data_IF_240954294258
#
_entry.id   IF_240954294258
#
_cell.length_a   1.000
_cell.length_b   1.000
_cell.length_c   1.000
_cell.angle_alpha   90.00
_cell.angle_beta   90.00
_cell.angle_gamma   90.00
#
_symmetry.space_group_name_H-M   'P 1'
#
loop_
_entity.id
_entity.type
_entity.pdbx_description
1 polymer ?
#
# COMPACT_ATOMS: atom_id res chain seq x y z
N UNK A 1 -7.00 -40.61 -9.41
CA UNK A 1 -7.09 -41.38 -8.11
C UNK A 1 -6.71 -42.91 -8.43
N UNK A 2 -5.74 -43.31 -7.74
CA UNK A 2 -5.85 -45.07 -8.06
C UNK A 2 -6.69 -46.10 -7.70
N UNK A 3 -6.81 -46.83 -8.96
CA UNK A 3 -8.44 -47.41 -9.44
C UNK A 3 -7.74 -48.71 -8.79
N UNK A 4 -6.69 -49.26 -9.31
CA UNK A 4 -6.05 -50.66 -9.00
C UNK A 4 -4.65 -50.73 -8.95
N UNK A 5 -3.65 -51.33 -7.72
CA UNK A 5 -2.72 -51.81 -7.73
C UNK A 5 -2.69 -52.93 -7.20
N UNK A 6 -2.46 -53.89 -8.07
CA UNK A 6 -2.32 -55.08 -7.34
C UNK A 6 -0.82 -56.51 -7.96
N UNK A 7 -0.16 -57.26 -7.72
CA UNK A 7 0.91 -57.64 -7.84
C UNK A 7 0.59 -58.46 -9.49
N UNK A 8 0.90 -58.92 -10.34
CA UNK A 8 1.00 -59.25 -11.28
C UNK A 8 -0.30 -58.50 -12.49
N UNK A 9 -0.97 -57.49 -12.36
CA UNK A 9 -2.34 -56.80 -13.06
C UNK A 9 -1.75 -55.51 -13.24
N UNK A 10 -2.14 -55.31 -14.36
CA UNK A 10 -1.95 -53.64 -14.84
C UNK A 10 -2.82 -52.73 -13.52
N UNK A 11 -2.34 -51.54 -13.42
CA UNK A 11 -1.84 -50.74 -12.89
C UNK A 11 -3.57 -49.84 -13.54
N UNK A 12 -4.20 -49.29 -12.76
CA UNK A 12 -5.24 -48.51 -13.12
C UNK A 12 -4.97 -47.36 -12.12
N UNK A 13 -5.55 -46.22 -13.21
CA UNK A 13 -5.76 -44.78 -12.46
C UNK A 13 -6.32 -43.71 -13.37
N UNK A 14 -6.61 -42.86 -12.38
CA UNK A 14 -7.17 -41.36 -13.20
C UNK A 14 -6.90 -40.28 -12.65
N UNK A 15 -6.45 -39.80 -13.88
CA UNK A 15 -6.11 -38.20 -13.76
C UNK A 15 -6.97 -37.46 -14.03
N UNK A 16 -7.39 -36.62 -13.46
CA UNK A 16 -8.13 -35.08 -13.56
C UNK A 16 -7.44 -33.91 -14.00
N UNK A 17 -7.08 -33.53 -15.12
CA UNK A 17 -6.43 -32.25 -15.53
C UNK A 17 -7.10 -31.35 -16.25
N UNK A 18 -7.03 -30.06 -15.60
CA UNK A 18 -8.07 -28.88 -16.62
C UNK A 18 -7.13 -28.70 -17.67
N UNK A 19 -7.43 -28.95 -18.89
CA UNK A 19 -7.48 -28.22 -20.60
C UNK A 19 -7.41 -26.93 -20.42
N UNK A 20 -6.31 -25.76 -20.98
CA UNK A 20 -6.28 -24.28 -20.82
C UNK A 20 -7.69 -24.33 -22.12
N UNK A 21 -8.40 -23.43 -21.68
CA UNK A 21 -9.79 -23.02 -22.40
C UNK A 21 -8.79 -22.50 -23.96
N UNK A 22 -9.88 -22.75 -25.03
CA UNK A 22 -9.90 -22.15 -26.39
C UNK A 22 -10.71 -20.85 -26.32
N UNK A 23 -10.41 -20.11 -26.67
CA UNK A 23 -10.48 -18.75 -26.54
C UNK A 23 -10.12 -17.72 -28.47
N UNK A 24 -10.73 -16.87 -29.05
CA UNK A 24 -9.89 -16.18 -29.75
C UNK A 24 -9.94 -14.64 -29.63
N UNK A 25 -8.39 -14.71 -29.61
CA UNK A 25 -8.15 -13.53 -29.47
C UNK A 25 -8.64 -12.22 -30.10
N UNK A 26 -9.37 -11.00 -29.19
CA UNK A 26 -9.77 -10.11 -29.71
C UNK A 26 -8.51 -9.12 -30.85
N UNK A 27 -8.93 -7.94 -31.65
CA UNK A 27 -8.53 -7.07 -31.99
C UNK A 27 -7.52 -6.55 -31.26
N UNK A 28 -6.52 -6.83 -30.67
CA UNK A 28 -6.11 -6.45 -29.70
C UNK A 28 -5.07 -4.94 -29.61
N UNK A 29 -4.61 -5.17 -31.23
CA UNK A 29 -4.19 -3.83 -31.39
C UNK A 29 -4.97 -2.43 -31.06
N UNK A 30 -6.16 -2.60 -31.98
CA UNK A 30 -7.18 -1.57 -32.13
C UNK A 30 -7.61 -1.49 -30.87
N UNK A 31 -7.93 -2.56 -29.87
CA UNK A 31 -7.83 -1.95 -28.72
C UNK A 31 -7.10 -1.25 -27.77
N UNK A 32 -6.53 -1.94 -27.91
CA UNK A 32 -4.64 -1.26 -27.14
C UNK A 32 -5.12 0.15 -27.62
N UNK A 33 -4.84 0.29 -28.79
CA UNK A 33 -4.44 2.04 -29.99
C UNK A 33 -5.53 3.12 -29.17
N UNK A 34 -6.92 2.22 -29.29
CA UNK A 34 -8.29 3.25 -28.44
C UNK A 34 -7.78 3.56 -26.94
N UNK A 35 -7.36 2.79 -26.19
CA UNK A 35 -6.90 2.79 -24.83
C UNK A 35 -5.63 3.85 -24.49
N UNK A 36 -4.88 3.80 -25.37
CA UNK A 36 -3.85 4.45 -25.46
C UNK A 36 -4.10 6.07 -25.50
N UNK A 37 -5.25 6.40 -26.38
CA UNK A 37 -5.77 7.76 -26.60
C UNK A 37 -5.95 8.46 -25.09
N UNK A 38 -6.53 7.56 -24.48
CA UNK A 38 -6.25 8.00 -23.07
C UNK A 38 -5.67 8.08 -22.43
N UNK A 39 -4.02 8.28 -22.14
CA UNK A 39 -2.84 8.54 -22.04
C UNK A 39 -2.62 10.06 -21.47
N UNK A 40 -2.49 10.66 -20.79
CA UNK A 40 -2.66 11.38 -19.74
C UNK A 40 -1.02 11.89 -19.86
N UNK A 41 -0.52 13.33 -20.13
CA UNK A 41 0.62 14.24 -19.96
C UNK A 41 0.51 13.84 -18.32
N UNK A 42 2.02 13.83 -18.00
CA UNK A 42 2.39 13.67 -16.65
C UNK A 42 3.23 15.07 -16.55
N UNK A 43 2.28 15.94 -15.42
CA UNK A 43 2.98 17.01 -14.92
C UNK A 43 3.00 17.13 -13.35
N UNK A 44 3.91 18.11 -13.42
CA UNK A 44 4.37 18.01 -11.59
C UNK A 44 4.30 19.72 -11.24
N UNK A 45 3.39 19.93 -10.78
CA UNK A 45 2.71 21.37 -9.93
C UNK A 45 3.92 21.61 -8.96
N UNK A 46 4.55 22.99 -9.15
CA UNK A 46 5.57 24.10 -8.08
C UNK A 46 5.19 23.68 -7.12
N UNK A 47 3.92 23.69 -6.32
CA UNK A 47 3.37 23.19 -5.15
C UNK A 47 3.28 22.35 -4.76
N UNK A 48 3.67 20.88 -5.51
CA UNK A 48 3.73 19.20 -4.74
C UNK A 48 4.78 19.46 -4.28
N UNK A 49 6.00 20.10 -5.39
CA UNK A 49 7.47 19.92 -5.19
C UNK A 49 7.42 20.94 -3.28
N UNK A 50 6.78 21.74 -3.16
CA UNK A 50 7.03 22.82 -1.92
C UNK A 50 6.30 22.00 -1.16
N UNK A 51 4.99 21.27 -1.06
CA UNK A 51 4.27 20.57 -0.08
C UNK A 51 5.43 19.42 0.17
N UNK A 52 6.44 18.91 -0.75
CA UNK A 52 7.10 17.78 -0.21
C UNK A 52 8.62 18.49 0.30
N UNK A 53 9.08 19.50 0.09
CA UNK A 53 9.78 20.37 0.58
C UNK A 53 9.71 20.37 1.94
N UNK A 54 8.84 21.20 2.14
CA UNK A 54 8.02 21.45 3.37
C UNK A 54 8.02 19.99 4.40
N UNK A 55 7.73 18.95 3.64
CA UNK A 55 7.25 17.88 4.27
C UNK A 55 8.44 17.48 5.00
N UNK A 56 9.82 17.48 3.72
CA UNK A 56 11.00 17.39 4.56
C UNK A 56 11.85 18.38 5.40
N UNK A 57 11.81 19.23 5.49
CA UNK A 57 11.85 20.05 6.34
C UNK A 57 11.42 20.17 7.77
N UNK A 58 10.30 19.86 7.64
CA UNK A 58 9.19 19.58 8.95
C UNK A 58 9.57 17.91 9.41
N UNK A 59 10.36 17.32 8.80
CA UNK A 59 11.03 16.20 9.82
C UNK A 59 12.31 16.73 10.10
N UNK A 60 12.78 17.55 9.55
CA UNK A 60 14.10 17.76 10.35
C UNK A 60 14.10 19.05 11.16
N UNK A 61 13.05 19.37 12.00
CA UNK A 61 13.04 20.15 12.80
C UNK A 61 13.33 19.76 13.98
N UNK A 62 14.15 20.62 14.78
CA UNK A 62 14.17 20.32 16.22
C UNK A 62 13.21 20.51 17.39
N UNK A 63 13.13 19.89 18.33
CA UNK A 63 12.22 20.28 19.02
C UNK A 63 13.21 20.87 20.28
N UNK A 64 12.95 22.20 20.93
CA UNK A 64 13.56 23.01 21.52
C UNK A 64 12.70 23.73 22.41
N UNK A 65 12.72 23.84 24.13
CA UNK A 65 12.10 24.53 25.13
C UNK A 65 11.58 25.77 24.28
N UNK A 66 10.29 26.20 24.50
CA UNK A 66 9.55 27.35 24.11
C UNK A 66 9.80 28.16 25.32
N UNK A 67 10.11 29.41 24.91
CA UNK A 67 9.84 30.52 26.08
C UNK A 67 8.34 31.37 26.32
N UNK A 68 7.39 30.98 25.37
CA UNK A 68 6.17 31.54 25.25
C UNK A 68 5.33 29.82 25.29
N UNK A 69 3.79 30.46 25.93
CA UNK A 69 2.80 29.91 25.87
C UNK A 69 2.60 28.98 24.69
N UNK A 70 1.74 27.70 24.99
CA UNK A 70 1.80 26.63 23.94
C UNK A 70 1.10 27.25 22.87
N UNK A 71 1.17 26.86 21.70
CA UNK A 71 0.39 27.02 20.32
C UNK A 71 0.64 25.90 19.43
N UNK A 72 -0.67 26.63 18.60
CA UNK A 72 -0.84 25.48 17.53
C UNK A 72 0.29 24.31 16.71
N UNK A 73 0.43 23.61 16.51
CA UNK A 73 2.00 22.68 15.87
C UNK A 73 2.74 22.79 16.92
N UNK A 74 2.81 22.94 18.34
CA UNK A 74 3.95 22.63 19.47
C UNK A 74 3.80 21.74 19.83
N UNK A 75 5.10 20.51 20.07
CA UNK A 75 5.40 19.60 21.03
C UNK A 75 4.95 19.89 22.57
N UNK A 76 4.15 19.33 23.18
CA UNK A 76 3.96 19.24 24.32
C UNK A 76 3.75 18.40 25.30
N UNK A 77 4.02 18.97 26.55
CA UNK A 77 4.41 16.96 27.74
C UNK A 77 3.10 17.57 28.55
N UNK A 78 2.12 16.55 28.68
CA UNK A 78 0.71 17.27 29.70
C UNK A 78 0.74 15.99 30.63
N UNK A 79 0.01 16.32 31.78
CA UNK A 79 -0.81 15.05 32.57
C UNK A 79 -2.27 15.68 32.31
N UNK A 80 -2.85 14.43 32.40
CA UNK A 80 -4.29 14.56 31.82
C UNK A 80 -5.28 13.71 32.98
N UNK A 81 -6.19 14.13 33.00
CA UNK A 81 -7.59 13.08 34.07
C UNK A 81 -8.86 13.87 33.23
N UNK A 82 -9.68 12.79 32.83
CA UNK A 82 -10.45 12.71 32.87
C UNK A 82 -12.25 12.37 33.88
N UNK A 83 -13.10 12.71 34.00
CA UNK A 83 -14.22 12.21 34.97
C UNK A 83 -15.58 12.37 34.37
N UNK A 84 -15.90 11.34 34.33
CA UNK A 84 -17.58 11.48 33.87
C UNK A 84 -18.57 10.99 35.67
N UNK A 85 -19.34 12.02 35.75
CA UNK A 85 -20.56 11.27 36.51
C UNK A 85 -19.73 11.22 37.98
N UNK A 86 -18.41 12.12 38.24
CA UNK A 86 -17.85 11.76 39.55
C UNK A 86 -16.68 10.54 39.85
N UNK A 87 -16.67 9.71 38.60
CA UNK A 87 -15.76 8.45 38.65
C UNK A 87 -14.45 9.26 37.85
N UNK A 88 -13.43 8.13 37.22
CA UNK A 88 -12.10 8.46 36.82
C UNK A 88 -12.26 7.53 34.99
N UNK A 89 -12.66 8.25 34.22
CA UNK A 89 -12.48 6.85 32.97
C UNK A 89 -11.12 6.26 33.18
N UNK A 90 -11.49 4.66 32.51
CA UNK A 90 -10.40 3.70 33.14
C UNK A 90 -9.32 3.93 32.42
N UNK A 91 -9.69 4.71 30.92
CA UNK A 91 -8.29 5.76 30.03
C UNK A 91 -8.75 7.05 29.77
N UNK A 92 -8.76 7.55 30.93
CA UNK A 92 -8.82 9.23 30.86
C UNK A 92 -8.25 9.58 31.67
N UNK A 93 -6.76 8.99 32.06
CA UNK A 93 -5.44 9.89 32.62
C UNK A 93 -4.52 9.35 32.08
N UNK A 94 -3.26 9.83 32.14
CA UNK A 94 -1.85 10.11 31.39
C UNK A 94 -0.87 11.08 31.90
N UNK A 95 0.20 10.45 32.63
CA UNK A 95 1.35 11.55 33.14
C UNK A 95 2.56 11.69 31.88
N UNK A 96 2.92 12.37 31.76
CA UNK A 96 3.83 12.98 31.07
C UNK A 96 3.53 12.61 29.35
N UNK A 97 2.42 12.89 28.99
CA UNK A 97 1.79 12.51 27.80
C UNK A 97 2.45 13.10 26.96
N UNK A 98 2.86 12.83 25.89
CA UNK A 98 3.74 13.69 24.71
C UNK A 98 2.53 14.01 23.51
N UNK A 99 2.53 14.77 23.15
CA UNK A 99 1.34 15.44 22.34
C UNK A 99 1.86 16.45 20.95
N UNK A 100 1.29 16.62 20.19
CA UNK A 100 1.33 17.72 19.10
C UNK A 100 0.08 18.10 19.11
N UNK A 101 0.72 19.42 19.71
CA UNK A 101 -1.21 20.57 19.14
C UNK A 101 -1.46 20.50 18.23
N UNK A 102 -2.86 20.02 17.28
CA UNK A 102 -3.19 20.14 16.24
C UNK A 102 -3.26 19.12 15.77
N UNK A 103 -3.28 17.63 16.12
CA UNK A 103 -2.77 16.68 15.37
C UNK A 103 -4.13 15.71 15.32
N UNK A 104 -5.13 16.62 16.10
CA UNK A 104 -6.50 15.67 16.50
C UNK A 104 -6.41 14.28 16.73
N UNK A 105 -5.52 14.05 17.70
CA UNK A 105 -5.48 12.73 18.44
C UNK A 105 -6.07 12.70 19.69
N UNK A 106 -6.52 13.44 20.30
CA UNK A 106 -7.29 13.97 21.31
C UNK A 106 -8.85 14.25 20.98
N UNK A 107 -10.21 13.87 21.60
CA UNK A 107 -11.40 14.76 21.50
C UNK A 107 -11.46 16.10 21.26
N UNK A 108 -11.86 15.83 20.19
CA UNK A 108 -12.11 17.39 19.49
C UNK A 108 -12.45 18.47 20.57
N UNK A 109 -11.98 19.36 20.55
CA UNK A 109 -11.99 20.99 21.50
C UNK A 109 -10.79 20.46 22.62
N UNK A 110 -10.72 19.32 23.08
CA UNK A 110 -9.27 19.32 23.96
C UNK A 110 -8.01 20.12 23.75
N UNK A 111 -7.05 19.81 22.40
CA UNK A 111 -6.15 20.19 22.10
C UNK A 111 -5.94 21.92 22.25
N UNK A 112 -7.48 22.48 21.72
CA UNK A 112 -7.70 24.29 21.67
C UNK A 112 -7.54 24.24 23.43
N UNK A 113 -8.17 23.71 24.34
CA UNK A 113 -7.67 24.44 25.58
C UNK A 113 -6.78 23.93 26.21
N UNK A 114 -5.58 23.62 25.25
CA UNK A 114 -4.35 23.77 25.89
C UNK A 114 -3.39 25.01 24.97
N UNK A 115 -4.12 25.18 24.01
CA UNK A 115 -3.77 26.68 23.31
C UNK A 115 -3.98 27.72 24.41
N UNK A 116 -2.29 28.32 25.00
CA UNK A 116 -2.20 29.68 25.93
C UNK A 116 -1.40 29.46 26.82
N UNK A 117 -1.56 27.86 26.98
CA UNK A 117 -1.49 27.13 28.43
C UNK A 117 0.15 27.60 28.80
N UNK A 118 1.09 27.98 29.78
CA UNK A 118 2.38 27.96 30.10
C UNK A 118 2.67 26.86 30.98
N UNK A 119 4.31 26.32 30.57
CA UNK A 119 4.53 25.51 31.32
C UNK A 119 4.49 25.62 32.90
N UNK A 120 3.88 24.57 33.39
CA UNK A 120 3.55 24.43 34.48
C UNK A 120 1.85 24.40 35.41
N UNK A 121 1.43 25.40 34.38
CA UNK A 121 -0.18 25.77 33.95
C UNK A 121 -1.39 24.44 34.30
N UNK A 122 -1.97 24.92 35.52
CA UNK A 122 -3.11 23.81 35.41
C UNK A 122 -4.48 24.35 34.81
N UNK A 123 -5.50 23.64 34.09
CA UNK A 123 -6.63 24.29 33.54
C UNK A 123 -7.77 23.07 33.47
N UNK A 124 -9.01 23.61 34.08
CA UNK A 124 -9.98 22.42 34.29
C UNK A 124 -10.77 23.17 32.94
N UNK A 125 -11.67 22.02 32.27
CA UNK A 125 -12.73 22.64 31.43
C UNK A 125 -13.52 21.15 31.17
N UNK A 126 -14.46 21.51 30.45
CA UNK A 126 -15.48 20.01 30.10
C UNK A 126 -15.71 20.19 28.84
N UNK A 127 -15.75 18.82 28.41
CA UNK A 127 -16.15 18.79 27.08
C UNK A 127 -17.37 17.73 26.67
N UNK A 128 -18.14 17.75 25.58
CA UNK A 128 -19.20 17.01 25.35
C UNK A 128 -18.33 15.45 24.38
N UNK A 129 -18.99 14.41 24.32
CA UNK A 129 -17.86 13.61 23.78
C UNK A 129 -19.05 13.34 22.12
N UNK A 130 -17.88 12.90 21.74
CA UNK A 130 -18.92 12.96 20.08
C UNK A 130 -20.11 11.63 20.17
N UNK A 131 -21.52 11.71 19.52
CA UNK A 131 -22.27 11.24 19.34
C UNK A 131 -21.90 9.58 18.75
N UNK A 132 -20.85 9.39 18.23
CA UNK A 132 -20.16 8.42 17.44
C UNK A 132 -19.20 8.22 18.30
N UNK A 133 -18.91 8.20 19.65
CA UNK A 133 -17.74 7.75 20.27
C UNK A 133 -17.86 6.13 20.45
N UNK A 134 -16.29 5.63 20.51
CA UNK A 134 -16.17 4.59 20.74
C UNK A 134 -16.50 3.74 22.01
N UNK A 135 -16.58 4.37 23.09
CA UNK A 135 -17.40 3.76 24.22
C UNK A 135 -18.61 4.58 24.19
N UNK A 136 -20.04 3.77 24.08
CA UNK A 136 -21.30 4.17 24.18
C UNK A 136 -21.67 4.90 25.66
N UNK A 137 -21.08 4.33 26.33
CA UNK A 137 -21.39 4.52 28.01
C UNK A 137 -21.30 6.42 28.00
N UNK A 138 -20.16 6.66 27.11
CA UNK A 138 -19.55 8.29 27.15
C UNK A 138 -20.38 9.01 25.81
N UNK A 139 -20.41 8.20 25.09
CA UNK A 139 -20.84 8.86 23.70
C UNK A 139 -22.32 10.03 23.90
N UNK A 140 -21.94 11.18 23.65
CA UNK A 140 -23.02 12.31 23.81
C UNK A 140 -22.79 12.73 25.39
N UNK A 141 -22.27 12.45 26.31
CA UNK A 141 -21.76 12.67 27.67
C UNK A 141 -21.36 14.09 28.11
N UNK A 142 -21.39 14.86 28.43
CA UNK A 142 -20.36 15.39 29.29
C UNK A 142 -19.20 14.94 30.06
N UNK A 143 -17.69 15.31 29.68
CA UNK A 143 -16.73 14.82 30.48
C UNK A 143 -15.80 16.24 31.16
N UNK A 144 -15.61 16.06 32.36
CA UNK A 144 -14.59 16.70 33.18
C UNK A 144 -13.33 16.24 33.03
N UNK A 145 -12.21 17.03 32.31
CA UNK A 145 -11.20 17.52 31.88
C UNK A 145 -10.22 18.16 33.05
N UNK A 146 -9.30 17.75 33.44
CA UNK A 146 -8.07 18.63 34.13
C UNK A 146 -6.86 18.08 33.37
N UNK A 147 -6.01 18.93 32.99
CA UNK A 147 -4.85 19.38 32.27
C UNK A 147 -3.62 20.13 32.97
N UNK A 148 -2.34 19.61 32.91
CA UNK A 148 -1.67 20.02 33.41
C UNK A 148 -0.58 20.18 32.24
N UNK A 149 0.00 21.50 31.96
CA UNK A 149 1.20 21.23 31.33
C UNK A 149 2.47 20.83 31.73
N UNK A 150 3.13 20.24 31.30
CA UNK A 150 4.73 19.77 31.84
C UNK A 150 5.95 20.49 30.91
N UNK A 151 5.25 20.15 29.86
CA UNK A 151 6.26 21.21 29.15
C UNK A 151 5.74 21.66 27.55
N UNK A 152 6.71 22.47 26.86
CA UNK A 152 6.13 23.15 25.96
C UNK A 152 7.53 23.56 25.44
N UNK A 153 7.57 22.76 23.82
CA UNK A 153 8.71 23.03 22.98
C UNK A 153 8.22 23.72 21.65
N UNK A 154 9.18 24.19 21.22
CA UNK A 154 8.74 24.83 20.06
C UNK A 154 9.46 24.12 18.53
N UNK A 155 9.06 24.04 17.68
CA UNK A 155 9.57 23.03 16.12
C UNK A 155 10.54 24.23 15.58
N UNK A 156 12.62 24.01 15.75
CA UNK A 156 13.48 25.25 15.18
C UNK A 156 13.51 24.56 13.84
N UNK A 157 12.77 24.57 12.74
CA UNK A 157 12.92 24.25 11.44
C UNK A 157 14.02 24.91 10.68
N UNK A 158 14.65 23.98 10.09
CA UNK A 158 16.01 24.57 9.54
C UNK A 158 15.69 25.18 8.14
N UNK A 159 16.22 26.80 8.18
CA UNK A 159 16.06 27.52 7.25
C UNK A 159 16.45 26.65 5.72
N UNK A 160 15.33 26.79 4.65
CA UNK A 160 15.81 26.20 3.32
C UNK A 160 16.71 27.07 2.72
N UNK A 161 17.83 26.20 2.62
CA UNK A 161 19.19 27.04 2.13
C UNK A 161 19.96 25.61 1.53
N UNK A 162 21.45 26.03 1.12
CA UNK A 162 21.92 24.91 0.04
C UNK A 162 22.50 24.00 1.46
N UNK A 163 22.85 24.46 2.60
CA UNK A 163 23.05 23.74 3.65
C UNK A 163 22.33 22.74 4.01
N UNK A 164 20.62 23.14 4.06
CA UNK A 164 19.83 22.32 4.25
C UNK A 164 19.90 20.90 3.03
N UNK A 165 19.87 21.36 1.82
CA UNK A 165 20.08 20.60 1.00
C UNK A 165 21.09 19.85 1.19
N UNK A 166 22.18 20.13 1.91
CA UNK A 166 23.48 19.54 1.74
C UNK A 166 23.06 17.95 3.17
N UNK A 167 22.64 18.61 3.83
CA UNK A 167 22.07 18.01 5.48
C UNK A 167 20.96 16.60 4.63
N UNK A 168 19.94 16.74 3.82
CA UNK A 168 19.64 15.60 3.18
C UNK A 168 19.84 14.95 2.35
N UNK A 169 20.82 14.72 1.46
CA UNK A 169 21.48 13.97 1.04
C UNK A 169 22.73 14.51 0.03
N UNK A 170 23.51 15.26 0.45
CA UNK A 170 24.26 15.64 -0.43
C UNK A 170 23.91 16.92 -1.02
N UNK A 171 23.32 17.11 -1.66
CA UNK A 171 23.02 17.78 -2.95
C UNK A 171 23.74 19.04 -2.75
N UNK A 172 24.10 19.64 -3.97
CA UNK A 172 24.93 20.84 -3.84
C UNK A 172 24.47 21.74 -4.04
N UNK A 173 23.19 22.46 -3.81
CA UNK A 173 22.37 23.25 -3.87
C UNK A 173 20.65 22.98 -3.19
N UNK A 174 19.60 24.15 -3.12
CA UNK A 174 18.61 23.68 -2.99
C UNK A 174 17.94 23.72 -4.16
N UNK A 175 18.21 23.99 -5.38
CA UNK A 175 17.90 24.20 -6.42
C UNK A 175 17.85 22.48 -6.85
N UNK A 176 18.85 21.93 -7.04
CA UNK A 176 19.68 20.57 -6.91
C UNK A 176 18.44 19.40 -6.29
N UNK A 177 18.13 19.69 -5.10
CA UNK A 177 17.22 19.20 -4.02
C UNK A 177 15.56 19.30 -4.77
N UNK A 178 15.72 20.63 -5.42
CA UNK A 178 13.83 20.79 -6.03
C UNK A 178 13.86 20.14 -7.24
N UNK A 179 14.94 20.01 -8.08
CA UNK A 179 14.93 19.06 -8.94
C UNK A 179 14.79 17.52 -8.89
N UNK A 180 15.67 16.80 -8.15
CA UNK A 180 15.17 15.63 -7.34
C UNK A 180 13.57 15.51 -7.26
N UNK A 181 13.66 16.19 -6.30
CA UNK A 181 12.08 16.16 -5.69
C UNK A 181 10.89 16.39 -7.09
N UNK A 182 11.31 17.39 -8.19
CA UNK A 182 10.48 17.06 -9.22
C UNK A 182 10.46 15.75 -10.14
N UNK A 183 11.89 15.23 -10.33
CA UNK A 183 12.04 13.71 -10.71
C UNK A 183 11.33 13.11 -10.37
N UNK A 184 11.41 12.58 -8.90
CA UNK A 184 11.00 11.32 -7.83
C UNK A 184 9.42 12.01 -8.59
N UNK A 185 8.89 12.68 -7.93
CA UNK A 185 7.33 13.07 -8.28
C UNK A 185 6.66 12.36 -9.87
N UNK A 186 7.21 12.89 -10.67
CA UNK A 186 7.47 12.13 -11.86
C UNK A 186 7.56 11.20 -11.99
N UNK A 187 8.76 11.05 -12.05
CA UNK A 187 8.60 9.18 -12.15
C UNK A 187 7.56 8.14 -11.52
N UNK A 188 7.29 8.85 -10.11
CA UNK A 188 6.09 8.02 -9.70
C UNK A 188 4.98 8.78 -9.99
N UNK A 189 4.71 9.45 -10.67
CA UNK A 189 2.92 9.68 -11.40
C UNK A 189 3.09 8.88 -12.71
N UNK A 190 4.30 8.98 -13.38
CA UNK A 190 4.31 8.17 -14.90
C UNK A 190 4.14 6.57 -14.49
N UNK A 191 5.14 5.90 -13.56
CA UNK A 191 4.23 4.75 -13.00
C UNK A 191 3.20 4.52 -12.64
N UNK A 192 2.39 5.90 -11.74
CA UNK A 192 0.99 5.26 -11.92
C UNK A 192 0.38 5.55 -13.34
N UNK A 193 0.72 5.91 -14.01
CA UNK A 193 -0.24 6.47 -15.30
C UNK A 193 -0.16 5.04 -16.12
N UNK A 194 1.04 4.50 -16.35
CA UNK A 194 1.39 3.73 -17.24
C UNK A 194 0.32 2.31 -16.46
N UNK A 195 0.36 2.30 -15.37
CA UNK A 195 -0.06 1.16 -14.41
C UNK A 195 -1.73 1.44 -14.79
N UNK A 196 -1.99 2.34 -14.44
CA UNK A 196 -3.79 2.72 -14.83
C UNK A 196 -3.78 2.43 -16.18
N UNK A 197 -2.83 3.02 -17.71
CA UNK A 197 -3.38 2.62 -18.96
C UNK A 197 -3.05 0.80 -18.95
N UNK A 198 -2.01 0.34 -18.32
CA UNK A 198 -1.95 -2.03 -18.26
C UNK A 198 -3.22 -1.81 -17.92
N UNK A 199 -3.69 -1.58 -16.97
CA UNK A 199 -5.36 -1.98 -16.16
C UNK A 199 -5.98 -2.13 -17.47
N UNK A 200 -6.04 -0.89 -18.08
CA UNK A 200 -7.11 -0.26 -18.81
C UNK A 200 -6.92 -1.16 -20.23
N UNK A 201 -5.76 -1.64 -20.92
CA UNK A 201 -5.55 -2.67 -21.40
C UNK A 201 -6.29 -3.82 -21.08
N UNK A 202 -5.86 -4.56 -20.13
CA UNK A 202 -6.30 -5.85 -20.02
C UNK A 202 -7.97 -5.86 -19.88
N UNK A 203 -8.25 -4.68 -19.06
CA UNK A 203 -9.74 -4.73 -19.22
C UNK A 203 -10.60 -5.02 -20.46
N UNK A 204 -10.09 -3.69 -21.12
CA UNK A 204 -10.96 -3.81 -22.90
C UNK A 204 -10.45 -4.94 -23.54
N UNK A 205 -8.97 -5.66 -23.30
CA UNK A 205 -9.17 -7.29 -24.01
C UNK A 205 -10.21 -8.41 -23.15
N UNK A 206 -10.16 -8.19 -21.92
CA UNK A 206 -11.03 -9.46 -20.86
C UNK A 206 -12.43 -9.05 -21.54
N UNK A 207 -12.95 -7.70 -21.23
CA UNK A 207 -14.25 -7.40 -22.22
C UNK A 207 -14.63 -7.92 -23.31
N UNK A 208 -13.58 -8.08 -24.21
CA UNK A 208 -14.16 -7.84 -25.66
C UNK A 208 -13.65 -10.00 -25.65
N UNK A 209 -13.20 -10.74 -24.78
CA UNK A 209 -12.79 -12.18 -25.04
C UNK A 209 -13.77 -12.88 -23.96
N UNK A 210 -14.30 -13.96 -24.92
CA UNK A 210 -14.90 -15.17 -24.31
C UNK A 210 -14.32 -16.28 -23.74
N UNK A 211 -13.94 -16.56 -22.96
CA UNK A 211 -13.08 -18.30 -22.22
C UNK A 211 -13.98 -18.65 -21.42
N UNK A 212 -13.98 -19.98 -21.04
CA UNK A 212 -14.38 -20.89 -20.09
C UNK A 212 -13.79 -21.79 -19.56
N UNK A 213 -13.17 -20.31 -18.47
CA UNK A 213 -12.19 -20.87 -18.07
C UNK A 213 -12.31 -21.73 -16.61
N UNK A 214 -11.55 -22.96 -16.55
CA UNK A 214 -11.63 -24.16 -15.54
C UNK A 214 -11.71 -23.76 -14.06
N UNK A 215 -12.04 -23.98 -13.22
CA UNK A 215 -12.32 -23.84 -11.91
C UNK A 215 -10.85 -24.26 -11.17
N UNK A 216 -10.17 -24.81 -11.61
CA UNK A 216 -9.12 -25.41 -11.37
C UNK A 216 -7.69 -24.34 -11.29
N UNK A 217 -7.89 -23.19 -12.52
CA UNK A 217 -7.16 -22.28 -12.31
C UNK A 217 -7.48 -20.66 -11.46
N UNK A 218 -8.96 -20.81 -11.21
CA UNK A 218 -9.82 -20.25 -10.76
C UNK A 218 -9.29 -20.30 -9.24
N UNK A 219 -9.34 -21.55 -8.59
CA UNK A 219 -8.59 -22.20 -7.14
C UNK A 219 -7.61 -21.83 -7.19
N UNK A 220 -6.65 -22.17 -7.99
CA UNK A 220 -4.60 -21.65 -8.15
C UNK A 220 -4.91 -20.48 -7.65
N UNK A 221 -5.54 -19.25 -8.76
CA UNK A 221 -5.47 -17.90 -8.72
C UNK A 221 -5.66 -17.41 -7.51
N UNK A 222 -7.05 -17.70 -7.00
CA UNK A 222 -7.66 -17.69 -5.73
C UNK A 222 -6.54 -17.76 -4.44
N UNK A 223 -5.46 -18.76 -4.38
CA UNK A 223 -4.52 -19.38 -3.55
C UNK A 223 -3.57 -18.47 -3.42
N UNK A 224 -3.17 -17.50 -4.48
CA UNK A 224 -2.31 -16.49 -4.67
C UNK A 224 -2.57 -15.51 -3.96
N UNK A 225 -3.97 -15.14 -4.04
CA UNK A 225 -4.51 -13.92 -3.83
C UNK A 225 -4.48 -13.73 -2.47
N UNK A 226 -4.94 -15.24 -1.77
CA UNK A 226 -4.77 -15.28 -0.15
C UNK A 226 -3.08 -15.30 0.10
N UNK A 227 -2.43 -15.38 -0.64
CA UNK A 227 -0.71 -15.62 -0.46
C UNK A 227 -0.64 -14.29 -0.05
N UNK A 228 -0.85 -13.26 -1.35
CA UNK A 228 -0.41 -11.60 -1.28
C UNK A 228 -1.31 -11.16 -0.07
N UNK A 229 -2.14 -11.40 0.13
CA UNK A 229 -3.25 -10.84 1.40
C UNK A 229 -2.48 -11.24 2.65
N UNK A 230 -1.85 -12.53 2.75
CA UNK A 230 -1.36 -13.29 3.95
C UNK A 230 0.19 -12.39 4.45
N UNK A 231 0.58 -12.05 3.42
CA UNK A 231 2.54 -11.24 3.38
C UNK A 231 1.98 -9.82 3.48
N UNK A 232 1.01 -8.98 3.01
CA UNK A 232 0.85 -7.92 3.38
C UNK A 232 0.33 -7.64 4.90
N UNK A 233 -0.23 -8.40 4.99
CA UNK A 233 -0.78 -8.47 6.65
C UNK A 233 0.39 -8.27 7.88
N UNK A 234 1.16 -10.18 7.30
CA UNK A 234 2.33 -9.94 8.20
C UNK A 234 3.48 -8.81 8.17
N UNK A 235 3.54 -8.17 6.74
CA UNK A 235 4.11 -6.90 6.76
C UNK A 235 3.53 -5.43 8.03
N UNK A 236 2.32 -5.58 7.98
CA UNK A 236 1.65 -4.64 8.73
C UNK A 236 2.31 -5.46 10.72
N UNK A 237 2.77 -6.61 10.93
CA UNK A 237 3.10 -7.24 12.17
C UNK A 237 1.67 -7.57 12.89
N UNK A 238 0.62 -8.28 11.95
CA UNK A 238 -0.61 -8.73 12.46
C UNK A 238 -0.60 -10.08 11.88
N UNK A 239 -1.17 -11.16 12.25
CA UNK A 239 -1.58 -12.19 12.26
C UNK A 239 -2.75 -12.44 11.18
N UNK A 240 -2.88 -13.35 10.07
CA UNK A 240 -4.10 -13.25 8.83
C UNK A 240 -5.54 -13.73 9.95
N UNK A 241 -5.24 -14.50 10.79
CA UNK A 241 -6.75 -14.77 11.82
C UNK A 241 -7.31 -13.55 12.84
N UNK A 242 -6.17 -12.97 13.33
CA UNK A 242 -6.65 -12.05 14.00
C UNK A 242 -7.71 -10.32 13.08
N UNK A 243 -6.98 -10.38 11.72
CA UNK A 243 -7.33 -9.38 10.53
C UNK A 243 -8.55 -10.44 10.17
N UNK A 244 -8.82 -11.63 9.72
CA UNK A 244 -10.57 -12.45 9.66
C UNK A 244 -11.17 -11.90 10.27
N UNK A 245 -11.40 -11.96 12.01
CA UNK A 245 -11.74 -11.99 13.20
C UNK A 245 -12.29 -10.20 12.81
N UNK A 246 -11.37 -9.19 12.91
CA UNK A 246 -11.89 -8.26 12.71
C UNK A 246 -12.54 -7.77 11.18
N UNK A 247 -12.46 -8.01 10.54
CA UNK A 247 -13.17 -8.17 9.43
C UNK A 247 -14.53 -8.86 9.92
N UNK A 248 -14.82 -10.15 11.14
CA UNK A 248 -16.35 -10.98 11.43
C UNK A 248 -16.33 -12.09 9.61
N UNK A 249 -15.08 -12.06 8.71
CA UNK A 249 -15.11 -13.08 7.85
C UNK A 249 -14.75 -14.09 7.53
N UNK A 250 -14.43 -15.12 7.23
CA UNK A 250 -14.04 -16.52 6.88
C UNK A 250 -12.72 -16.44 5.93
N UNK A 251 -12.19 -16.93 5.59
CA UNK A 251 -10.72 -17.21 4.36
C UNK A 251 -11.98 -17.91 3.31
N UNK A 252 -12.80 -18.62 3.35
CA UNK A 252 -13.85 -19.14 2.47
C UNK A 252 -15.00 -18.07 2.03
N UNK A 253 -15.10 -16.99 3.07
CA UNK A 253 -15.83 -15.95 2.85
C UNK A 253 -15.08 -14.80 1.66
N UNK A 254 -14.13 -14.52 1.90
CA UNK A 254 -12.86 -13.88 0.96
C UNK A 254 -13.03 -14.47 -0.21
N UNK A 255 -12.36 -16.03 -0.72
CA UNK A 255 -12.55 -17.11 -1.80
C UNK A 255 -13.86 -16.23 -2.41
N UNK A 256 -14.89 -16.79 -1.79
CA UNK A 256 -15.99 -16.59 -2.52
C UNK A 256 -16.46 -14.67 -2.99
N UNK A 257 -16.05 -14.02 -2.73
CA UNK A 257 -16.31 -12.39 -3.03
C UNK A 257 -14.87 -12.35 -4.03
N UNK A 258 -14.09 -12.71 -3.80
CA UNK A 258 -12.81 -13.06 -4.90
C UNK A 258 -12.73 -13.49 -6.02
N UNK A 259 -13.63 -14.58 -5.92
CA UNK A 259 -13.59 -15.82 -6.88
C UNK A 259 -14.15 -15.05 -8.96
N UNK A 260 -14.68 -13.71 -8.84
CA UNK A 260 -14.81 -13.19 -9.95
C UNK A 260 -13.62 -12.38 -10.67
N UNK A 261 -13.24 -11.61 -9.83
CA UNK A 261 -11.34 -11.15 -9.76
C UNK A 261 -10.50 -12.11 -10.07
N UNK A 262 -10.54 -13.45 -9.51
CA UNK A 262 -9.51 -14.24 -9.76
C UNK A 262 -9.93 -14.68 -11.31
N UNK A 263 -11.45 -15.09 -11.95
CA UNK A 263 -11.79 -15.41 -12.96
C UNK A 263 -10.78 -14.65 -13.80
N UNK A 264 -11.09 -13.18 -13.40
CA UNK A 264 -10.83 -12.01 -14.47
C UNK A 264 -8.73 -12.28 -14.57
N UNK A 265 -8.46 -12.29 -13.21
CA UNK A 265 -7.00 -12.62 -13.75
C UNK A 265 -6.14 -13.48 -14.21
N UNK A 266 -6.64 -14.75 -14.27
CA UNK A 266 -7.02 -16.05 -15.03
C UNK A 266 -6.66 -15.71 -16.45
N UNK A 267 -7.71 -15.02 -17.22
CA UNK A 267 -8.11 -14.72 -18.09
C UNK A 267 -7.49 -13.45 -19.14
N UNK A 268 -6.81 -12.36 -17.93
CA UNK A 268 -6.23 -11.99 -18.59
C UNK A 268 -4.87 -12.64 -18.83
N UNK A 269 -4.11 -13.18 -18.23
CA UNK A 269 -3.60 -14.29 -18.24
C UNK A 269 -3.36 -15.02 -19.09
N UNK A 270 -4.13 -15.78 -19.54
CA UNK A 270 -3.87 -16.50 -20.87
C UNK A 270 -3.96 -15.55 -22.28
N UNK A 271 -5.16 -14.28 -22.13
CA UNK A 271 -4.85 -13.79 -23.23
C UNK A 271 -3.72 -13.29 -23.67
N UNK A 272 -2.76 -12.63 -22.22
CA UNK A 272 -1.13 -11.84 -22.77
C UNK A 272 -0.74 -13.28 -22.83
N UNK A 273 -0.75 -14.39 -22.52
CA UNK A 273 -0.03 -15.40 -22.93
C UNK A 273 -0.23 -15.98 -24.70
N UNK A 274 -1.37 -15.52 -25.14
CA UNK A 274 -1.84 -15.99 -26.18
C UNK A 274 -1.50 -14.74 -27.16
N UNK A 275 -0.86 -13.41 -26.73
CA UNK A 275 -0.70 -12.45 -27.47
C UNK A 275 0.49 -12.58 -27.82
N UNK A 276 1.35 -13.27 -26.15
CA UNK A 276 3.03 -13.55 -26.88
C UNK A 276 3.55 -14.63 -27.65
N UNK A 277 2.45 -15.71 -27.87
CA UNK A 277 2.63 -17.01 -28.59
C UNK A 277 2.12 -15.78 -30.16
N UNK A 278 1.57 -15.12 -30.37
CA UNK A 278 0.72 -14.48 -31.67
C UNK A 278 2.05 -13.54 -32.07
N UNK A 279 2.63 -13.32 -31.15
CA UNK A 279 3.73 -12.46 -31.42
C UNK A 279 5.01 -12.82 -31.35
N UNK A 280 5.21 -13.87 -31.15
CA UNK A 280 6.52 -14.76 -30.81
C UNK A 280 7.54 -13.91 -29.80
N UNK A 281 6.62 -13.30 -28.93
CA UNK A 281 7.40 -12.34 -27.83
C UNK A 281 8.19 -13.64 -26.89
N UNK A 282 9.26 -13.65 -26.48
CA UNK A 282 10.20 -14.57 -26.29
C UNK A 282 11.17 -13.22 -25.14
N UNK A 283 11.06 -13.62 -23.46
CA UNK A 283 11.82 -12.79 -22.96
C UNK A 283 13.30 -13.57 -22.46
N UNK A 284 14.25 -12.64 -23.22
CA UNK A 284 15.76 -12.95 -22.89
C UNK A 284 16.11 -13.72 -21.32
N UNK A 285 17.24 -14.24 -21.33
CA UNK A 285 17.78 -14.53 -19.63
C UNK A 285 17.65 -13.60 -18.59
N UNK A 286 18.68 -12.51 -19.90
CA UNK A 286 18.52 -11.46 -18.82
C UNK A 286 17.62 -10.66 -18.48
N UNK A 287 16.39 -10.51 -19.11
CA UNK A 287 14.84 -9.96 -18.62
C UNK A 287 14.63 -11.13 -17.51
N UNK A 288 14.66 -12.40 -18.01
CA UNK A 288 13.99 -13.06 -16.51
C UNK A 288 14.87 -13.20 -15.17
N UNK A 289 15.91 -12.85 -15.26
CA UNK A 289 17.48 -12.70 -14.28
C UNK A 289 16.74 -11.44 -13.55
N UNK A 290 16.21 -10.23 -14.23
CA UNK A 290 15.98 -9.04 -13.53
C UNK A 290 14.82 -9.17 -12.56
N UNK A 291 13.58 -9.93 -13.29
CA UNK A 291 11.96 -10.66 -12.63
C UNK A 291 12.40 -11.08 -11.80
N UNK A 292 13.43 -11.84 -11.74
CA UNK A 292 13.80 -13.28 -10.80
C UNK A 292 14.70 -12.89 -9.33
N UNK A 293 15.41 -11.14 -9.34
CA UNK A 293 16.07 -10.41 -9.08
C UNK A 293 15.13 -9.21 -8.06
N UNK A 294 14.03 -9.30 -8.85
CA UNK A 294 13.08 -8.32 -7.66
C UNK A 294 12.33 -9.49 -6.91
N UNK A 295 12.32 -10.09 -6.99
CA UNK A 295 11.91 -11.37 -5.68
C UNK A 295 12.68 -11.42 -4.92
N UNK A 296 13.75 -11.62 -4.84
CA UNK A 296 14.48 -11.89 -4.21
C UNK A 296 15.12 -10.40 -3.42
N UNK A 297 15.10 -9.47 -3.45
CA UNK A 297 15.09 -8.13 -2.99
C UNK A 297 13.86 -8.02 -1.90
N UNK A 298 13.33 -8.79 -1.72
CA UNK A 298 11.97 -8.73 -0.80
C UNK A 298 12.98 -9.85 0.55
N UNK A 299 14.07 -10.22 0.50
CA UNK A 299 14.91 -11.18 1.57
C UNK A 299 16.11 -10.53 1.72
N UNK A 300 15.93 -10.36 2.88
CA UNK A 300 17.18 -9.61 4.14
C UNK A 300 18.53 -10.36 3.61
N UNK A 301 18.69 -11.70 3.08
CA UNK A 301 19.80 -12.26 2.59
C UNK A 301 19.25 -13.58 1.21
N UNK A 302 20.41 -13.67 0.85
CA UNK A 302 20.54 -14.61 -0.24
C UNK A 302 20.41 -16.30 0.24
N UNK A 303 20.66 -16.38 1.59
CA UNK A 303 20.55 -17.74 2.46
C UNK A 303 19.06 -17.60 2.68
N UNK A 304 18.09 -17.15 3.19
CA UNK A 304 16.82 -16.78 3.47
C UNK A 304 15.94 -16.95 2.34
N UNK A 305 16.39 -16.31 0.94
CA UNK A 305 15.30 -16.60 0.18
C UNK A 305 15.75 -18.39 -0.66
N UNK A 306 17.08 -18.68 -0.32
CA UNK A 306 16.96 -19.88 -0.55
C UNK A 306 16.29 -20.99 -0.04
N UNK A 307 16.13 -20.60 1.34
CA UNK A 307 15.05 -21.22 2.74
C UNK A 307 13.72 -21.27 2.03
N UNK A 308 13.44 -19.97 1.94
CA UNK A 308 11.85 -19.85 1.31
C UNK A 308 11.12 -20.07 -0.40
N UNK A 309 12.44 -19.92 -1.05
CA UNK A 309 11.77 -20.44 -2.67
C UNK A 309 12.74 -21.69 -2.98
N UNK A 310 11.56 -21.92 -3.57
CA UNK A 310 12.30 -22.95 -4.73
C UNK A 310 12.93 -22.67 -5.80
N UNK A 311 13.97 -22.63 -6.54
CA UNK A 311 14.65 -21.86 -7.56
C UNK A 311 14.15 -22.25 -8.81
N UNK A 312 13.57 -23.40 -9.28
CA UNK A 312 13.13 -23.34 -10.14
C UNK A 312 11.58 -22.96 -10.46
N UNK A 313 11.02 -22.82 -9.65
CA UNK A 313 9.64 -22.04 -9.36
C UNK A 313 10.08 -20.59 -9.30
N UNK A 314 10.82 -20.17 -8.92
CA UNK A 314 11.52 -18.45 -9.27
C UNK A 314 11.70 -18.49 -10.80
N UNK A 315 12.37 -19.40 -11.32
CA UNK A 315 12.79 -19.02 -12.97
C UNK A 315 11.89 -19.17 -13.20
N UNK A 316 10.58 -20.19 -12.83
CA UNK A 316 9.38 -20.16 -13.73
C UNK A 316 8.41 -19.05 -13.68
N UNK A 317 8.73 -18.40 -12.15
CA UNK A 317 7.78 -17.01 -12.11
C UNK A 317 8.10 -16.34 -13.00
N UNK A 318 9.48 -16.12 -12.35
CA UNK A 318 10.32 -14.97 -13.51
C UNK A 318 9.89 -14.56 -14.83
N UNK A 319 9.95 -15.98 -15.34
CA UNK A 319 9.96 -15.86 -17.12
C UNK A 319 8.71 -15.21 -17.66
N UNK A 320 7.31 -15.79 -16.32
CA UNK A 320 6.40 -15.43 -16.92
C UNK A 320 6.19 -14.13 -16.39
N UNK A 321 6.36 -13.66 -15.69
CA UNK A 321 6.57 -12.29 -15.43
C UNK A 321 7.32 -11.62 -16.42
N UNK A 322 8.70 -11.23 -16.69
CA UNK A 322 9.19 -10.98 -18.13
C UNK A 322 8.13 -11.67 -19.07
N UNK A 323 7.79 -11.98 -19.82
CA UNK A 323 6.90 -12.09 -21.10
C UNK A 323 5.42 -11.06 -20.60
N UNK A 324 5.34 -11.57 -19.59
CA UNK A 324 3.84 -10.62 -19.80
C UNK A 324 4.77 -9.24 -19.39
N UNK A 325 5.77 -8.83 -18.83
CA UNK A 325 5.98 -7.19 -19.19
C UNK A 325 6.58 -7.02 -20.65
N UNK A 326 6.99 -7.85 -21.02
CA UNK A 326 7.24 -7.58 -23.39
C UNK A 326 6.01 -7.69 -23.32
N UNK A 327 5.06 -8.26 -23.23
CA UNK A 327 3.57 -8.27 -23.92
C UNK A 327 3.05 -6.81 -23.55
N UNK A 328 3.28 -6.00 -22.36
CA UNK A 328 2.91 -5.00 -22.03
C UNK A 328 3.69 -3.55 -23.03
N UNK A 329 5.11 -3.80 -22.53
CA UNK A 329 6.02 -3.34 -23.77
C UNK A 329 5.66 -2.64 -25.19
N UNK A 330 5.13 -3.92 -25.81
CA UNK A 330 4.75 -4.30 -26.91
C UNK A 330 3.52 -3.37 -27.45
N UNK A 331 2.40 -3.65 -26.17
CA UNK A 331 1.15 -2.94 -26.41
C UNK A 331 1.04 -1.39 -26.29
N UNK A 332 2.30 -0.89 -25.45
CA UNK A 332 2.32 0.34 -24.96
C UNK A 332 3.33 1.07 -26.57
N UNK A 333 4.04 0.18 -27.18
CA UNK A 333 4.53 0.98 -28.21
C UNK A 333 3.84 1.20 -29.46
N UNK A 334 2.65 0.46 -29.42
CA UNK A 334 1.70 0.32 -30.81
C UNK A 334 0.64 1.93 -30.75
N UNK A 335 1.25 2.96 -29.88
CA UNK A 335 0.62 4.25 -29.37
C UNK A 335 1.73 5.27 -29.73
N UNK A 336 3.05 4.73 -30.28
CA UNK A 336 4.22 5.26 -30.57
C UNK A 336 4.26 5.53 -32.20
N UNK A 337 3.30 4.16 -32.95
CA UNK A 337 3.71 4.72 -34.47
C UNK A 337 2.69 4.70 -34.71
#
# INVERSE_FOLDING_TARGET
SVKKIAPGNPIEFTLKSAILPDFTLPDFESITKDVLKSKRAVAVEDKEIEDTLQWIRNSRGKEVPAERPASKGDPVEIDFRATADGQVLERGSSQNHPLVIGEGKFVAGFEDQLIGMSQGEEKSFNLVMPSDYHEPTLAGKVVDFRAKMNDVKERQLPELNDEFAKSVGNFPSLDALRANIRDGIRQEKEHRERERIRIAIADGLAAKTEAAIPQALIESELEKMILELRERIEEMNMKFEDYLTHLKKTETDLRKEWESDAKRRVKIALILGSIAEAKSIVPSEAEVEIEANRVLTKYPTPEDAAKALDSKALRTYARSAAKNEKVFQYLESLGEK
#
